data_IF_392835987120
#
_entry.id   IF_392835987120
#
_cell.length_a   1.000
_cell.length_b   1.000
_cell.length_c   1.000
_cell.angle_alpha   90.00
_cell.angle_beta   90.00
_cell.angle_gamma   90.00
#
_symmetry.space_group_name_H-M   'P 1'
#
loop_
_entity.id
_entity.type
_entity.pdbx_description
1 polymer ?
#
# COMPACT_ATOMS: atom_id res chain seq x y z
N UNK A 1 -3.41 45.01 12.67
CA UNK A 1 -4.35 44.26 11.24
C UNK A 1 -3.09 44.19 10.66
N UNK A 2 -2.39 42.89 10.54
CA UNK A 2 -0.91 42.76 9.90
C UNK A 2 -1.40 43.00 8.21
N UNK A 3 -0.11 44.27 7.66
CA UNK A 3 -0.50 44.03 6.23
C UNK A 3 -0.56 43.45 5.49
N UNK A 4 -0.95 42.76 4.52
CA UNK A 4 -1.20 41.98 3.23
C UNK A 4 0.64 42.14 2.83
N UNK A 5 1.54 41.18 3.13
CA UNK A 5 3.24 41.44 2.79
C UNK A 5 4.42 41.60 3.83
N UNK A 6 4.24 41.51 4.99
CA UNK A 6 4.55 41.33 6.57
C UNK A 6 5.03 39.95 7.20
N UNK A 7 4.66 39.06 5.94
CA UNK A 7 5.09 37.68 6.65
C UNK A 7 6.37 37.04 6.08
N UNK A 8 7.44 37.01 6.32
CA UNK A 8 8.43 35.87 5.79
C UNK A 8 7.98 34.35 6.32
N UNK A 9 8.20 33.41 5.16
CA UNK A 9 7.55 32.08 5.44
C UNK A 9 9.17 31.27 4.76
N UNK A 10 9.76 30.60 5.89
CA UNK A 10 11.22 30.09 6.05
C UNK A 10 10.26 28.59 5.69
N UNK A 11 10.57 28.11 4.43
CA UNK A 11 9.93 26.53 4.12
C UNK A 11 11.43 25.73 5.15
N UNK A 12 10.89 24.34 5.27
CA UNK A 12 11.65 23.70 5.77
C UNK A 12 11.63 22.28 4.69
N UNK A 13 12.17 22.28 3.27
CA UNK A 13 12.20 21.02 2.16
C UNK A 13 12.01 19.72 3.19
N UNK A 14 12.92 19.23 3.96
CA UNK A 14 13.43 18.04 4.42
C UNK A 14 11.91 17.75 5.77
N UNK A 15 11.58 18.48 5.44
CA UNK A 15 9.88 18.26 6.02
C UNK A 15 9.29 17.00 5.08
N UNK A 16 9.04 17.64 3.52
CA UNK A 16 8.28 17.69 2.92
C UNK A 16 8.65 16.05 2.27
N UNK A 17 10.00 16.04 2.58
CA UNK A 17 10.81 14.63 1.98
C UNK A 17 10.46 13.80 2.49
N UNK A 18 10.46 13.65 4.30
CA UNK A 18 9.96 12.82 4.99
C UNK A 18 9.00 12.55 5.55
N UNK A 19 7.63 13.57 5.70
CA UNK A 19 6.45 13.49 5.80
C UNK A 19 5.94 12.04 5.55
N UNK A 20 5.98 11.34 4.59
CA UNK A 20 5.19 10.12 3.91
C UNK A 20 5.89 9.07 4.45
N UNK A 21 7.33 9.31 5.77
CA UNK A 21 7.86 8.27 6.37
C UNK A 21 7.44 8.44 7.49
N UNK A 22 6.69 9.21 8.09
CA UNK A 22 6.27 9.29 9.50
C UNK A 22 5.76 8.11 9.81
N UNK A 23 5.44 7.62 11.24
CA UNK A 23 4.79 5.97 11.75
C UNK A 23 3.51 6.25 11.57
N UNK A 24 3.19 7.84 11.60
CA UNK A 24 1.49 7.71 11.62
C UNK A 24 0.59 7.36 10.20
N UNK A 25 2.16 7.73 9.32
CA UNK A 25 1.45 7.64 7.75
C UNK A 25 1.29 5.98 7.20
N UNK A 26 2.79 5.57 7.40
CA UNK A 26 2.81 4.33 7.33
C UNK A 26 2.10 3.40 8.18
N UNK A 27 1.28 3.48 9.19
CA UNK A 27 0.49 2.87 10.04
C UNK A 27 -0.84 3.10 9.06
N UNK A 28 -1.58 4.00 8.37
CA UNK A 28 -2.39 4.18 7.85
C UNK A 28 -2.36 3.28 5.91
N UNK A 29 -1.10 3.12 5.74
CA UNK A 29 -0.99 2.20 4.86
C UNK A 29 -1.15 0.77 4.78
N UNK A 30 -0.56 0.49 6.12
CA UNK A 30 -0.36 -0.74 6.47
C UNK A 30 -1.90 -1.65 6.71
N UNK A 31 -2.59 -0.86 8.07
CA UNK A 31 -3.93 -1.00 8.08
C UNK A 31 -4.79 -1.09 6.64
N UNK A 32 -4.00 -0.15 5.14
CA UNK A 32 -4.97 -0.70 3.87
C UNK A 32 -4.45 -1.75 3.42
N UNK A 33 -3.19 -2.02 3.74
CA UNK A 33 -2.26 -3.97 2.82
C UNK A 33 -3.25 -4.53 3.98
N UNK A 34 -3.36 -4.82 5.21
CA UNK A 34 -3.90 -5.62 5.81
C UNK A 34 -5.34 -6.17 5.38
N UNK A 35 -6.34 -5.08 5.21
CA UNK A 35 -7.29 -4.83 4.53
C UNK A 35 -7.50 -5.75 3.42
N UNK A 36 -6.62 -5.06 2.12
CA UNK A 36 -5.97 -5.97 1.08
C UNK A 36 -6.18 -7.48 1.26
N UNK A 37 -5.24 -7.55 2.00
CA UNK A 37 -4.51 -9.10 2.25
C UNK A 37 -5.58 -9.77 2.70
N UNK A 38 -6.32 -9.49 3.32
CA UNK A 38 -7.98 -10.39 3.90
C UNK A 38 -8.50 -10.58 2.79
N UNK A 39 -8.94 -9.57 2.10
CA UNK A 39 -9.70 -9.62 0.55
C UNK A 39 -9.48 -10.75 0.25
N UNK A 40 -7.82 -10.66 0.11
CA UNK A 40 -7.01 -10.95 -1.47
C UNK A 40 -7.07 -12.49 -1.05
N UNK A 41 -6.90 -12.88 0.33
CA UNK A 41 -6.78 -14.35 0.55
C UNK A 41 -8.43 -15.05 1.12
N UNK A 42 -9.79 -13.89 1.11
CA UNK A 42 -10.95 -14.43 1.37
C UNK A 42 -11.36 -14.71 -0.59
N UNK A 43 -11.01 -13.87 -1.12
CA UNK A 43 -11.39 -14.07 -2.94
C UNK A 43 -10.50 -14.35 -3.92
N UNK A 44 -9.41 -15.51 -3.47
CA UNK A 44 -8.24 -16.47 -3.28
C UNK A 44 -9.14 -17.26 -4.27
N UNK A 45 -9.08 -17.92 -5.34
CA UNK A 45 -9.17 -19.09 -6.09
C UNK A 45 -8.21 -20.32 -5.88
N UNK A 46 -9.48 -21.34 -5.08
CA UNK A 46 -8.50 -22.60 -4.46
C UNK A 46 -8.41 -23.50 -5.19
N UNK A 47 -7.45 -24.26 -6.00
CA UNK A 47 -7.13 -25.52 -6.67
C UNK A 47 -6.68 -26.43 -5.47
N UNK A 48 -5.24 -25.75 -5.09
CA UNK A 48 -4.06 -26.74 -4.06
C UNK A 48 -4.14 -25.83 -3.15
N UNK A 49 -5.15 -24.50 -3.08
CA UNK A 49 -4.33 -23.51 -2.00
C UNK A 49 -3.10 -22.99 -1.80
N UNK A 50 -1.93 -23.33 -3.13
CA UNK A 50 -0.54 -22.78 -2.50
C UNK A 50 -0.43 -21.17 -2.99
N UNK A 51 -1.76 -20.62 -3.87
CA UNK A 51 -1.58 -18.59 -4.12
C UNK A 51 -2.07 -18.44 -3.29
N UNK A 52 -3.16 -19.00 -1.91
CA UNK A 52 -3.63 -18.16 -1.48
C UNK A 52 -2.46 -18.05 -0.04
N UNK A 53 -1.91 -18.94 -0.48
CA UNK A 53 -1.30 -18.79 0.92
C UNK A 53 0.24 -18.60 1.22
N UNK A 54 0.80 -18.23 -0.45
CA UNK A 54 1.45 -17.54 -0.72
C UNK A 54 1.73 -16.06 -0.54
N UNK A 55 0.42 -15.47 -0.17
CA UNK A 55 -0.02 -13.98 -0.21
C UNK A 55 0.41 -13.80 1.09
N UNK A 56 1.06 -12.63 1.12
CA UNK A 56 1.92 -11.70 1.98
C UNK A 56 2.05 -10.22 1.46
N UNK A 57 2.01 -9.57 2.69
CA UNK A 57 2.75 -8.08 2.67
C UNK A 57 4.09 -7.70 2.41
N UNK A 58 4.01 -6.89 1.50
CA UNK A 58 6.01 -6.22 1.22
C UNK A 58 6.06 -5.16 1.42
N UNK A 59 6.77 -4.03 2.06
CA UNK A 59 7.14 -3.27 2.25
C UNK A 59 8.31 -2.66 1.11
N UNK A 60 8.48 -1.82 0.32
CA UNK A 60 9.05 -1.03 -0.68
C UNK A 60 9.02 0.33 -0.05
N UNK A 61 10.77 0.41 0.13
CA UNK A 61 11.27 1.92 0.07
C UNK A 61 11.37 2.44 -1.45
N UNK A 62 11.08 3.78 -0.89
CA UNK A 62 10.85 4.40 -1.98
C UNK A 62 11.47 5.95 -1.78
N UNK A 63 11.96 6.29 -3.06
CA UNK A 63 13.15 8.00 -2.58
C UNK A 63 11.99 8.66 -0.96
N UNK A 64 10.71 8.94 -1.09
CA UNK A 64 10.35 9.70 -0.41
C UNK A 64 8.90 9.16 0.65
N UNK A 65 8.63 7.71 0.38
CA UNK A 65 7.61 6.74 0.76
C UNK A 65 7.87 5.75 1.03
N UNK A 66 7.66 4.63 2.16
CA UNK A 66 7.59 3.73 2.01
C UNK A 66 5.76 3.36 1.66
N UNK A 67 6.02 2.12 0.64
CA UNK A 67 4.90 1.38 -0.31
C UNK A 67 4.28 0.35 0.75
N UNK A 68 3.11 -0.21 0.97
CA UNK A 68 2.76 -1.62 1.35
C UNK A 68 2.21 -2.12 0.56
N UNK A 69 2.91 -3.17 0.12
CA UNK A 69 2.25 -4.20 -1.08
C UNK A 69 1.84 -5.18 -0.35
N UNK A 70 0.76 -5.56 -1.44
CA UNK A 70 0.43 -7.36 -1.44
C UNK A 70 0.63 -7.89 -2.55
N UNK A 71 1.62 -9.33 -2.23
CA UNK A 71 2.37 -9.86 -3.13
C UNK A 71 2.19 -11.50 -2.87
N UNK A 72 2.54 -12.47 -4.25
CA UNK A 72 2.20 -13.57 -4.04
C UNK A 72 3.91 -14.61 -4.46
N UNK A 73 4.33 -15.27 -3.59
CA UNK A 73 5.65 -16.05 -4.06
C UNK A 73 5.34 -17.26 -4.95
N UNK A 74 3.69 -17.52 -5.27
CA UNK A 74 3.34 -18.73 -6.23
C UNK A 74 4.00 -18.48 -7.55
N UNK A 75 5.17 -19.50 -8.05
CA UNK A 75 5.10 -19.25 -9.15
C UNK A 75 4.32 -18.89 -10.45
N UNK A 76 3.16 -19.25 -10.09
CA UNK A 76 1.70 -19.07 -10.82
C UNK A 76 0.94 -18.16 -10.57
N UNK A 77 1.28 -17.03 -9.92
CA UNK A 77 0.69 -15.74 -9.62
C UNK A 77 0.40 -15.00 -11.31
N UNK A 78 1.26 -14.94 -11.41
CA UNK A 78 0.78 -13.79 -12.61
C UNK A 78 -0.65 -14.57 -13.21
N UNK A 79 -0.45 -15.36 -14.00
CA UNK A 79 -1.28 -16.78 -14.46
C UNK A 79 -2.92 -16.54 -13.72
N UNK A 80 -2.49 -16.65 -12.70
CA UNK A 80 -3.86 -16.08 -11.57
C UNK A 80 -4.52 -15.06 -12.37
N UNK A 81 -3.54 -13.91 -11.39
CA UNK A 81 -3.84 -12.62 -11.64
C UNK A 81 -4.71 -11.97 -13.01
N UNK A 82 -4.20 -13.01 -14.07
CA UNK A 82 -4.40 -11.78 -15.21
C UNK A 82 -5.65 -12.43 -15.88
N UNK A 83 -5.78 -13.91 -14.65
CA UNK A 83 -7.31 -14.61 -15.26
C UNK A 83 -8.38 -13.25 -14.31
N UNK A 84 -8.18 -13.48 -13.20
CA UNK A 84 -8.94 -13.20 -11.70
C UNK A 84 -8.78 -12.15 -11.27
N UNK A 85 -7.64 -11.21 -11.78
CA UNK A 85 -7.55 -10.26 -11.08
C UNK A 85 -7.98 -9.64 -9.53
N UNK A 86 -7.57 -10.53 -8.69
CA UNK A 86 -7.84 -10.98 -7.38
C UNK A 86 -7.11 -9.75 -6.42
N UNK A 87 -5.87 -9.87 -6.87
CA UNK A 87 -5.19 -8.86 -5.86
C UNK A 87 -5.48 -7.34 -6.59
N UNK A 88 -6.04 -6.86 -7.88
CA UNK A 88 -6.36 -5.72 -8.12
C UNK A 88 -7.66 -5.18 -7.39
N UNK A 89 -8.49 -6.57 -7.50
CA UNK A 89 -9.83 -6.08 -6.95
C UNK A 89 -10.07 -5.90 -5.55
N UNK A 90 -8.90 -6.63 -4.82
CA UNK A 90 -9.05 -6.65 -3.31
C UNK A 90 -8.36 -5.21 -2.83
N UNK A 91 -7.12 -4.90 -3.83
CA UNK A 91 -6.80 -3.66 -3.47
C UNK A 91 -7.94 -2.16 -3.57
N UNK A 92 -8.93 -2.61 -4.67
CA UNK A 92 -9.68 -1.79 -4.34
C UNK A 92 -10.79 -1.66 -3.48
N UNK A 93 -11.27 -2.61 -3.25
CA UNK A 93 -11.77 -2.64 -2.03
C UNK A 93 -11.44 -2.23 -0.54
N UNK A 94 -10.57 -2.44 -0.63
CA UNK A 94 -9.59 -2.05 0.57
C UNK A 94 -9.75 -0.61 0.86
N UNK A 95 -10.24 0.34 -0.47
CA UNK A 95 -9.53 2.08 -0.15
C UNK A 95 -10.71 2.77 0.75
N UNK A 96 -11.39 2.01 1.44
CA UNK A 96 -12.72 2.91 1.87
C UNK A 96 -13.06 4.12 1.17
#
# INVERSE_FOLDING_TARGET
MARSGDTEIEFNPRFFETAMRQPKVQRVTDAAGQRALAKAKAGAPVDTGAYRDSLHIEHHESRYRRTTRVVSDDPKALLVESKTGNLARSVKGAKQ
#
